data_IF_091006400187
#
_entry.id   IF_091006400187
#
_cell.length_a   1.000
_cell.length_b   1.000
_cell.length_c   1.000
_cell.angle_alpha   90.00
_cell.angle_beta   90.00
_cell.angle_gamma   90.00
#
_symmetry.space_group_name_H-M   'P 1'
#
loop_
_entity.id
_entity.type
_entity.pdbx_description
1 polymer ?
#
# COMPACT_ATOMS: atom_id res chain seq x y z
N UNK A 1 27.81 9.79 -2.38
CA UNK A 1 26.68 9.66 -1.85
C UNK A 1 26.14 10.39 -0.98
N UNK A 2 24.46 11.24 -0.98
CA UNK A 2 23.95 11.99 -0.62
C UNK A 2 24.44 12.33 1.27
N UNK A 3 25.03 13.05 1.79
CA UNK A 3 25.41 13.18 3.27
C UNK A 3 24.06 13.16 3.78
N UNK A 4 22.85 14.31 3.39
CA UNK A 4 21.86 14.59 4.15
C UNK A 4 21.08 13.83 3.57
N UNK A 5 19.76 13.21 4.70
CA UNK A 5 18.79 12.13 4.66
C UNK A 5 17.73 12.93 4.04
N UNK A 6 17.56 14.61 3.77
CA UNK A 6 16.79 15.03 3.16
C UNK A 6 16.77 14.80 1.27
N UNK A 7 18.43 14.79 1.11
CA UNK A 7 18.79 14.27 -0.48
C UNK A 7 18.64 13.07 -0.58
N UNK A 8 18.68 12.16 0.50
CA UNK A 8 17.97 10.55 -0.09
C UNK A 8 16.37 10.52 -0.21
N UNK A 9 16.08 11.45 0.72
CA UNK A 9 14.06 11.33 0.75
C UNK A 9 13.92 11.83 -0.91
N UNK A 10 14.74 12.85 -1.38
CA UNK A 10 14.37 13.62 -2.66
C UNK A 10 14.86 12.30 -3.63
N UNK A 11 16.29 11.88 -3.65
CA UNK A 11 16.24 11.16 -4.70
C UNK A 11 15.09 9.58 -4.69
N UNK A 12 14.50 8.91 -3.21
CA UNK A 12 14.04 8.12 -3.45
C UNK A 12 12.65 8.56 -4.06
N UNK A 13 12.09 9.65 -3.82
CA UNK A 13 10.69 10.40 -3.98
C UNK A 13 10.75 10.90 -5.84
N UNK A 14 11.69 11.40 -6.15
CA UNK A 14 11.91 11.39 -7.74
C UNK A 14 12.45 9.86 -8.51
N UNK A 15 13.26 8.66 -8.05
CA UNK A 15 12.69 7.49 -8.32
C UNK A 15 11.55 6.87 -8.40
N UNK A 16 9.98 7.01 -7.49
CA UNK A 16 9.20 6.58 -7.52
C UNK A 16 8.34 7.57 -8.58
N UNK A 17 8.38 8.66 -8.48
CA UNK A 17 8.02 9.31 -9.23
C UNK A 17 8.19 9.52 -10.86
N UNK A 18 9.61 8.92 -11.54
CA UNK A 18 9.75 8.27 -12.41
C UNK A 18 8.51 7.01 -13.10
N UNK A 19 8.44 5.89 -12.24
CA UNK A 19 7.38 4.86 -11.90
C UNK A 19 6.32 4.98 -12.29
N UNK A 20 6.15 5.97 -11.96
CA UNK A 20 4.51 6.57 -11.75
C UNK A 20 4.01 7.74 -11.33
N UNK A 21 3.16 8.49 -11.56
CA UNK A 21 2.70 9.84 -11.94
C UNK A 21 2.03 9.97 -10.08
N UNK A 22 1.61 8.80 -9.67
CA UNK A 22 0.76 9.01 -8.42
C UNK A 22 1.65 9.10 -6.98
N UNK A 23 3.19 8.63 -7.35
CA UNK A 23 4.03 8.83 -6.31
C UNK A 23 5.00 10.58 -6.54
N UNK A 24 4.28 10.72 -7.68
CA UNK A 24 4.42 12.65 -7.83
C UNK A 24 3.86 13.12 -7.00
N UNK A 25 2.12 12.41 -6.94
CA UNK A 25 1.46 13.29 -6.31
C UNK A 25 1.59 13.08 -4.77
N UNK A 26 1.88 11.98 -4.16
CA UNK A 26 2.28 11.83 -2.95
C UNK A 26 3.24 12.57 -2.79
N UNK A 27 4.52 12.86 -3.05
CA UNK A 27 5.85 13.44 -2.98
C UNK A 27 5.16 15.06 -2.84
N UNK A 28 4.55 15.93 -3.72
CA UNK A 28 3.86 16.88 -3.71
C UNK A 28 3.15 17.21 -2.07
N UNK A 29 2.33 16.03 -2.25
CA UNK A 29 1.39 16.66 -1.07
C UNK A 29 2.47 16.32 0.17
N UNK A 30 3.67 15.31 0.66
CA UNK A 30 4.27 15.38 1.57
C UNK A 30 5.20 16.83 1.82
N UNK A 31 5.49 17.29 0.71
CA UNK A 31 6.68 18.34 0.71
C UNK A 31 5.86 19.86 0.91
N UNK A 32 4.57 20.11 -0.05
CA UNK A 32 4.01 21.05 0.46
C UNK A 32 3.44 21.03 1.96
N UNK A 33 3.05 20.17 2.43
CA UNK A 33 2.92 19.90 3.85
C UNK A 33 3.72 20.44 4.88
N UNK A 34 5.03 20.17 4.36
CA UNK A 34 6.54 20.53 5.03
C UNK A 34 6.62 21.82 5.22
N UNK A 35 6.16 22.78 4.35
CA UNK A 35 6.12 23.87 4.23
C UNK A 35 4.80 24.41 5.52
N UNK A 36 4.42 24.30 6.06
CA UNK A 36 3.39 24.68 6.72
C UNK A 36 3.70 23.70 8.39
N UNK A 37 4.46 22.26 8.26
CA UNK A 37 4.55 21.81 9.41
C UNK A 37 5.87 21.03 9.15
N UNK A 38 7.00 21.79 9.24
CA UNK A 38 8.60 20.95 9.51
C UNK A 38 8.58 20.30 9.78
N UNK A 39 8.71 19.86 11.52
CA UNK A 39 8.76 18.90 12.49
C UNK A 39 7.69 17.63 12.00
N UNK A 40 6.65 17.75 11.63
CA UNK A 40 5.82 16.62 11.39
C UNK A 40 6.27 16.05 9.98
N UNK A 41 6.23 16.92 9.31
CA UNK A 41 6.68 16.61 8.04
C UNK A 41 8.36 15.66 7.54
N UNK A 42 8.96 15.77 8.22
CA UNK A 42 10.36 14.74 8.37
C UNK A 42 10.27 13.74 8.60
N UNK A 43 9.34 12.99 9.85
CA UNK A 43 8.88 11.36 10.08
C UNK A 43 7.87 11.52 8.49
N UNK A 44 6.85 11.74 7.89
CA UNK A 44 6.32 11.76 6.54
C UNK A 44 6.98 11.27 5.34
N UNK A 45 8.33 12.36 5.39
CA UNK A 45 9.41 12.22 4.25
C UNK A 45 9.88 10.48 4.39
N UNK A 46 10.60 10.26 5.43
CA UNK A 46 11.21 9.49 6.13
C UNK A 46 10.57 8.32 6.23
N UNK A 47 9.48 8.08 6.70
CA UNK A 47 8.40 6.87 6.70
C UNK A 47 8.10 6.69 5.29
N UNK A 48 7.84 7.60 4.67
CA UNK A 48 7.35 6.90 3.01
C UNK A 48 8.54 6.81 2.27
N UNK A 49 9.91 6.92 2.34
CA UNK A 49 10.99 6.94 1.45
C UNK A 49 11.43 5.18 1.92
N UNK A 50 11.14 5.05 3.35
CA UNK A 50 11.50 4.40 3.95
C UNK A 50 10.74 2.66 3.85
N UNK A 51 9.32 2.69 3.98
CA UNK A 51 8.47 1.90 3.45
C UNK A 51 8.37 1.60 2.33
N UNK A 52 8.26 2.59 1.33
CA UNK A 52 8.06 2.90 -0.13
C UNK A 52 10.06 2.17 -1.02
N UNK A 53 11.10 2.24 -0.29
CA UNK A 53 12.11 1.25 -0.77
C UNK A 53 12.25 -0.18 -0.10
N UNK A 54 11.77 -0.38 0.73
CA UNK A 54 11.29 -1.84 1.58
C UNK A 54 10.54 -2.76 0.55
N UNK A 55 9.31 -1.75 0.04
CA UNK A 55 8.27 -2.28 -0.64
C UNK A 55 9.22 -2.36 -2.36
N UNK A 56 9.50 -1.75 -2.91
CA UNK A 56 10.21 -1.37 -4.00
C UNK A 56 11.62 -2.34 -3.83
N UNK A 57 12.14 -3.04 -2.92
CA UNK A 57 13.24 -4.40 -3.17
C UNK A 57 12.33 -5.39 -3.29
N UNK A 58 10.92 -5.79 -2.21
CA UNK A 58 10.70 -6.63 -2.26
C UNK A 58 9.94 -7.32 -3.79
N UNK A 59 9.36 -6.06 -3.85
CA UNK A 59 8.47 -6.07 -5.69
C UNK A 59 9.49 -6.34 -6.30
N UNK A 60 11.08 -5.84 -6.88
CA UNK A 60 11.90 -5.96 -7.71
C UNK A 60 12.12 -4.70 -8.29
N UNK A 61 11.26 -3.47 -7.89
CA UNK A 61 11.25 -2.31 -8.61
C UNK A 61 12.21 -0.87 -8.26
N UNK A 62 13.28 -2.06 -7.50
CA UNK A 62 14.52 -1.38 -6.55
C UNK A 62 15.60 -2.42 -6.83
N UNK A 63 16.55 -2.51 -7.68
CA UNK A 63 17.57 -3.26 -7.79
C UNK A 63 18.74 -3.63 -6.50
N UNK A 64 18.47 -4.58 -6.20
CA UNK A 64 19.59 -5.22 -5.22
C UNK A 64 20.41 -6.40 -5.39
N UNK A 65 21.83 -6.31 -5.52
CA UNK A 65 22.86 -7.43 -5.07
C UNK A 65 22.86 -8.50 -4.31
N UNK A 66 22.18 -8.21 -2.96
CA UNK A 66 21.67 -9.22 -1.86
C UNK A 66 20.04 -9.50 -2.50
N UNK A 67 19.59 -10.69 -2.17
CA UNK A 67 18.61 -11.14 -1.89
C UNK A 67 17.28 -9.71 -0.66
N UNK A 68 16.44 -9.43 -1.35
CA UNK A 68 15.74 -8.52 -0.93
C UNK A 68 15.16 -8.89 0.26
N UNK A 69 14.47 -10.13 0.62
CA UNK A 69 13.81 -10.28 1.42
C UNK A 69 14.84 -10.22 2.69
N UNK A 70 16.03 -11.03 2.53
CA UNK A 70 17.18 -10.94 3.10
C UNK A 70 17.79 -9.09 4.01
N UNK A 71 17.83 -8.28 3.24
CA UNK A 71 17.91 -6.56 3.31
C UNK A 71 16.96 -6.28 3.92
N UNK A 72 15.55 -6.57 3.86
CA UNK A 72 14.38 -6.00 4.29
C UNK A 72 14.49 -6.71 5.90
N UNK A 73 14.70 -7.90 6.12
CA UNK A 73 14.69 -8.60 7.08
C UNK A 73 16.17 -7.94 8.40
N UNK A 74 16.95 -7.60 7.45
CA UNK A 74 18.28 -6.64 7.96
C UNK A 74 17.69 -5.79 8.28
N UNK A 75 17.01 -4.72 7.85
CA UNK A 75 16.30 -3.60 8.43
C UNK A 75 15.54 -3.59 9.90
N UNK A 76 14.44 -4.78 9.67
CA UNK A 76 14.15 -5.13 10.85
C UNK A 76 14.80 -5.38 11.93
N UNK A 77 16.12 -6.22 12.10
CA UNK A 77 16.84 -6.24 13.05
C UNK A 77 17.16 -5.50 13.75
N UNK A 78 17.75 -4.44 12.63
CA UNK A 78 18.40 -3.01 12.92
C UNK A 78 17.21 -2.26 13.93
N UNK A 79 16.14 -1.75 13.27
CA UNK A 79 15.29 -1.99 14.08
C UNK A 79 15.51 -2.12 15.58
N UNK A 80 14.78 -3.03 15.74
CA UNK A 80 14.51 -3.87 17.10
C UNK A 80 16.00 -3.79 17.98
N UNK A 81 17.40 -3.97 17.38
CA UNK A 81 18.69 -3.34 17.99
C UNK A 81 18.82 -1.87 18.22
N UNK A 82 18.17 -1.22 17.46
CA UNK A 82 18.54 -0.02 17.69
C UNK A 82 19.56 0.48 17.05
N UNK A 83 20.53 -0.24 16.31
CA UNK A 83 21.63 -0.19 15.62
C UNK A 83 21.65 -0.37 14.46
N UNK A 84 22.18 0.62 13.69
CA UNK A 84 21.65 0.89 11.94
C UNK A 84 23.20 0.70 11.51
N UNK A 85 22.70 0.06 10.12
CA UNK A 85 24.19 0.31 9.60
C UNK A 85 24.35 1.46 8.18
N UNK A 86 25.46 1.71 7.89
CA UNK A 86 25.42 2.61 6.57
C UNK A 86 24.56 3.11 5.27
N UNK A 87 23.69 1.59 4.73
CA UNK A 87 23.16 1.11 3.87
C UNK A 87 22.04 2.64 3.31
N UNK A 88 21.48 2.89 2.55
CA UNK A 88 20.59 3.58 2.79
C UNK A 88 19.30 3.38 3.22
N UNK A 89 18.49 1.84 3.27
CA UNK A 89 17.43 1.60 3.82
C UNK A 89 17.71 1.87 5.25
N UNK A 90 18.46 1.49 5.66
CA UNK A 90 18.90 1.33 7.36
C UNK A 90 19.19 3.03 8.05
N UNK A 91 19.79 3.89 7.06
CA UNK A 91 19.43 5.38 7.27
C UNK A 91 18.29 5.86 7.17
N UNK A 92 17.16 5.64 6.25
CA UNK A 92 16.05 5.86 6.56
C UNK A 92 15.29 5.51 7.18
N UNK A 93 15.58 3.87 7.56
CA UNK A 93 15.24 3.52 8.87
C UNK A 93 15.26 4.46 10.27
N UNK A 94 16.97 4.63 10.39
CA UNK A 94 17.05 5.10 11.48
C UNK A 94 16.59 6.95 11.92
N UNK A 95 16.63 7.53 10.75
CA UNK A 95 15.56 8.60 10.55
C UNK A 95 14.35 8.86 11.03
N UNK A 96 13.60 7.87 10.42
CA UNK A 96 12.61 7.71 10.69
C UNK A 96 11.97 7.07 12.10
N UNK A 97 13.08 6.25 12.64
CA UNK A 97 12.62 5.85 14.36
C UNK A 97 13.06 7.15 15.28
N UNK A 98 14.17 7.68 15.24
CA UNK A 98 14.42 8.74 15.27
C UNK A 98 12.87 9.54 15.46
N UNK A 99 12.14 9.73 14.15
CA UNK A 99 11.23 11.03 14.17
C UNK A 99 9.86 10.57 14.81
N UNK A 100 9.55 9.30 14.55
CA UNK A 100 8.26 8.89 14.33
C UNK A 100 8.46 8.26 16.33
N UNK A 101 9.12 8.41 16.98
CA UNK A 101 8.58 7.93 18.66
C UNK A 101 8.15 6.69 18.58
N UNK A 102 7.51 6.65 19.16
CA UNK A 102 6.54 5.40 19.68
C UNK A 102 5.26 4.33 18.95
N UNK A 103 6.09 3.96 17.58
CA UNK A 103 5.57 2.82 16.70
C UNK A 103 6.39 2.02 16.24
N UNK A 104 7.22 1.20 16.70
CA UNK A 104 8.65 0.42 16.49
C UNK A 104 7.65 -0.76 16.13
N UNK A 105 6.85 -1.42 16.92
CA UNK A 105 6.08 -2.58 16.88
C UNK A 105 5.26 -2.15 15.64
N UNK A 106 4.34 -1.05 15.60
CA UNK A 106 3.68 -1.55 13.69
C UNK A 106 4.69 -1.12 12.59
N UNK A 107 5.83 -0.65 13.07
CA UNK A 107 6.52 -0.78 11.61
C UNK A 107 7.48 -2.21 11.02
N UNK A 108 7.59 -2.41 12.27
CA UNK A 108 8.26 -3.93 12.13
C UNK A 108 7.02 -4.94 11.54
N UNK A 109 5.29 -4.88 12.36
CA UNK A 109 4.36 -6.06 11.75
C UNK A 109 4.51 -5.80 10.43
N UNK A 110 4.27 -4.11 9.62
CA UNK A 110 3.84 -4.05 8.32
C UNK A 110 5.36 -4.73 7.44
N UNK A 111 6.29 -4.30 8.15
CA UNK A 111 7.75 -5.07 7.23
C UNK A 111 7.43 -6.62 7.39
N UNK A 112 7.12 -7.24 8.20
CA UNK A 112 6.56 -8.59 8.04
C UNK A 112 5.33 -9.02 7.52
N UNK A 113 4.40 -7.72 7.15
CA UNK A 113 3.48 -8.03 6.42
C UNK A 113 3.72 -8.17 4.86
N UNK A 114 4.81 -7.02 5.03
CA UNK A 114 5.21 -6.80 3.14
C UNK A 114 6.19 -7.92 2.70
N UNK A 115 6.83 -8.82 3.60
CA UNK A 115 7.99 -10.12 2.96
C UNK A 115 7.16 -10.75 3.40
N UNK A 116 6.02 -11.04 3.98
CA UNK A 116 4.64 -12.38 3.63
C UNK A 116 4.14 -12.04 2.10
N UNK A 117 3.93 -11.21 1.86
CA UNK A 117 3.14 -10.84 0.24
C UNK A 117 4.91 -11.40 -1.00
N UNK A 118 6.08 -10.87 -0.56
CA UNK A 118 7.10 -11.63 -1.20
C UNK A 118 6.90 -13.20 -1.17
N UNK A 119 6.77 -13.36 -0.02
CA UNK A 119 6.79 -15.10 0.02
C UNK A 119 5.64 -15.80 -0.64
N UNK A 120 4.02 -15.08 -0.49
CA UNK A 120 3.13 -15.11 -1.41
C UNK A 120 3.51 -15.27 -3.00
N UNK A 121 3.95 -14.18 -3.22
CA UNK A 121 4.39 -14.30 -5.03
C UNK A 121 5.32 -14.62 -5.41
N UNK A 122 6.45 -15.28 -4.36
CA UNK A 122 7.60 -16.59 -4.85
C UNK A 122 6.95 -17.62 -5.04
N UNK A 123 6.28 -18.49 -3.98
CA UNK A 123 5.43 -19.54 -4.08
C UNK A 123 4.34 -19.79 -4.82
N UNK A 124 3.33 -18.21 -5.40
CA UNK A 124 2.35 -18.45 -5.98
C UNK A 124 1.31 -19.13 -5.19
N UNK A 125 1.04 -18.64 -3.92
CA UNK A 125 0.48 -19.17 -2.81
C UNK A 125 -0.94 -18.74 -2.98
N UNK A 126 -1.43 -19.29 -2.92
CA UNK A 126 -3.36 -19.25 -3.48
C UNK A 126 -3.71 -18.88 -1.37
N UNK A 127 -4.62 -18.10 -1.61
CA UNK A 127 -5.23 -17.62 -0.26
C UNK A 127 -6.68 -18.01 0.23
N UNK A 128 -7.39 -18.59 1.04
CA UNK A 128 -9.04 -17.89 1.19
C UNK A 128 -9.27 -16.64 1.08
N UNK A 129 -10.57 -16.36 0.48
CA UNK A 129 -11.29 -14.70 0.70
C UNK A 129 -10.88 -14.20 2.32
N UNK A 130 -11.11 -15.06 3.24
CA UNK A 130 -10.83 -14.62 4.70
C UNK A 130 -10.04 -14.22 5.23
N UNK A 131 -8.80 -14.97 5.31
CA UNK A 131 -7.38 -14.41 5.04
C UNK A 131 -6.84 -13.56 4.22
N UNK A 132 -7.17 -13.38 2.85
CA UNK A 132 -6.93 -12.34 2.03
C UNK A 132 -7.45 -10.65 2.74
N UNK A 133 -8.84 -11.13 3.22
CA UNK A 133 -9.29 -9.99 4.02
C UNK A 133 -8.45 -9.24 5.14
N UNK A 134 -7.98 -10.50 5.64
CA UNK A 134 -7.27 -9.87 6.82
C UNK A 134 -5.91 -9.66 7.10
N UNK A 135 -5.26 -10.24 5.95
CA UNK A 135 -4.19 -9.57 5.69
C UNK A 135 -3.86 -8.51 4.61
N UNK A 136 -5.09 -7.67 4.06
CA UNK A 136 -4.88 -6.49 4.01
C UNK A 136 -5.71 -5.44 4.53
N UNK A 137 -6.56 -5.68 5.64
CA UNK A 137 -6.92 -5.11 7.04
C UNK A 137 -6.02 -4.70 7.75
N UNK A 138 -5.07 -5.75 8.17
CA UNK A 138 -3.74 -5.79 8.99
C UNK A 138 -3.21 -4.47 8.28
N UNK A 139 -2.59 -4.80 6.72
CA UNK A 139 -1.41 -4.30 5.98
C UNK A 139 -2.16 -2.55 6.13
N UNK A 140 -3.13 -2.50 5.43
CA UNK A 140 -3.91 -0.98 6.28
C UNK A 140 -3.94 -0.40 6.98
N UNK A 141 -4.48 -0.84 7.63
CA UNK A 141 -4.59 -0.10 9.73
C UNK A 141 -3.13 0.07 10.16
N UNK A 142 -1.73 -0.65 9.70
CA UNK A 142 -0.88 -0.51 10.33
C UNK A 142 -0.35 0.94 9.46
N UNK A 143 -0.39 0.73 8.17
CA UNK A 143 -0.36 1.68 7.13
C UNK A 143 -0.52 3.57 7.31
N UNK A 144 -1.80 2.55 7.83
CA UNK A 144 -2.87 4.34 8.50
C UNK A 144 -2.32 4.66 9.49
N UNK A 145 -2.12 3.83 10.33
CA UNK A 145 -1.57 3.54 11.75
C UNK A 145 -0.06 4.75 11.82
N UNK A 146 0.58 4.13 11.49
CA UNK A 146 1.76 5.18 10.95
C UNK A 146 1.72 6.41 9.98
N UNK A 147 1.27 6.50 9.08
CA UNK A 147 0.57 7.84 9.04
C UNK A 147 0.19 9.27 9.57
N UNK A 148 -1.06 8.58 10.18
CA UNK A 148 -1.68 9.11 11.37
C UNK A 148 -0.31 9.76 13.12
N UNK A 149 0.37 8.56 13.01
CA UNK A 149 1.38 8.82 14.43
C UNK A 149 2.05 9.96 13.53
N UNK A 150 2.92 9.85 12.04
CA UNK A 150 3.77 10.86 11.60
C UNK A 150 3.33 12.00 11.81
N UNK A 151 1.93 12.59 11.48
CA UNK A 151 1.28 13.33 11.01
C UNK A 151 0.54 14.07 12.72
N UNK A 152 1.16 13.09 13.65
CA UNK A 152 0.64 13.62 15.21
C UNK A 152 -1.18 13.87 15.54
N UNK A 153 -1.81 12.77 14.35
CA UNK A 153 -2.91 12.89 14.62
C UNK A 153 -3.38 12.29 15.77
N UNK A 154 -4.65 13.24 16.09
CA UNK A 154 -5.21 12.29 17.37
C UNK A 154 -6.29 11.04 17.12
N UNK A 155 -6.56 10.57 15.65
CA UNK A 155 -7.63 9.74 15.20
C UNK A 155 -5.83 8.68 15.35
N UNK A 156 -7.08 7.42 14.95
CA UNK A 156 -6.39 5.74 14.94
C UNK A 156 -7.01 5.70 13.66
N UNK A 157 -6.61 4.42 13.14
CA UNK A 157 -7.67 3.85 12.28
C UNK A 157 -8.78 2.79 12.78
N UNK A 158 -8.76 3.11 14.19
CA UNK A 158 -10.01 2.22 14.45
C UNK A 158 -11.38 3.80 14.86
N UNK A 159 -10.98 5.20 14.46
CA UNK A 159 -11.96 5.79 14.54
C UNK A 159 -12.80 5.90 12.89
N UNK A 160 -11.63 4.86 11.57
CA UNK A 160 -12.39 4.67 10.09
C UNK A 160 -12.18 3.12 9.80
N UNK A 161 -13.13 2.66 10.50
CA UNK A 161 -12.98 0.70 10.14
C UNK A 161 -13.40 0.88 8.70
N UNK A 162 -14.35 1.07 8.10
CA UNK A 162 -14.97 1.12 6.96
C UNK A 162 -14.32 1.24 5.58
N UNK A 163 -13.47 2.75 6.14
CA UNK A 163 -12.49 2.94 5.33
C UNK A 163 -10.95 2.20 5.41
N UNK A 164 -10.67 1.25 6.08
CA UNK A 164 -9.63 -0.14 6.41
C UNK A 164 -9.91 -0.97 5.53
N UNK A 165 -11.36 -1.22 5.49
CA UNK A 165 -11.87 -2.30 4.73
C UNK A 165 -11.80 -2.37 3.02
N UNK A 166 -12.50 -0.73 3.01
CA UNK A 166 -12.42 -0.34 1.20
C UNK A 166 -10.61 -0.08 0.69
N UNK A 167 -10.11 0.32 1.55
CA UNK A 167 -8.47 -0.02 1.12
C UNK A 167 -8.42 -1.37 0.54
N UNK A 168 -8.38 -2.57 1.26
CA UNK A 168 -8.63 -3.75 0.87
C UNK A 168 -8.71 -3.68 -0.48
N UNK A 169 -10.11 -3.39 -0.73
CA UNK A 169 -10.48 -3.13 -1.90
C UNK A 169 -9.93 -2.40 -3.56
N UNK A 170 -9.90 -1.31 -2.98
CA UNK A 170 -9.29 -0.48 -4.41
C UNK A 170 -7.75 -0.84 -4.14
N UNK A 171 -6.78 -1.50 -2.95
CA UNK A 171 -5.33 -1.60 -3.64
C UNK A 171 -5.52 -2.90 -4.61
N UNK A 172 -6.56 -4.18 -4.64
CA UNK A 172 -6.45 -5.19 -5.21
C UNK A 172 -7.10 -4.67 -6.17
N UNK A 173 -7.96 -4.37 -6.50
CA UNK A 173 -8.67 -3.94 -8.19
C UNK A 173 -7.73 -2.94 -8.55
N UNK A 174 -7.23 -1.71 -8.20
CA UNK A 174 -6.33 -1.07 -8.49
C UNK A 174 -5.05 -1.77 -9.41
N UNK A 175 -4.11 -2.84 -8.33
CA UNK A 175 -2.96 -3.30 -8.93
C UNK A 175 -3.31 -4.71 -9.13
N UNK A 176 -4.31 -4.95 -9.33
CA UNK A 176 -4.48 -6.51 -10.09
C UNK A 176 -3.78 -7.28 -11.17
N UNK A 177 -3.63 -6.93 -12.03
CA UNK A 177 -2.52 -7.20 -13.26
C UNK A 177 -1.07 -7.07 -12.86
N UNK A 178 -0.40 -5.60 -12.12
CA UNK A 178 0.70 -5.40 -12.01
C UNK A 178 1.13 -6.71 -10.76
N UNK A 179 -0.04 -6.87 -9.82
CA UNK A 179 0.35 -8.09 -8.61
C UNK A 179 0.61 -9.41 -9.80
N UNK A 180 -0.42 -9.68 -10.30
CA UNK A 180 -0.45 -11.30 -11.29
C UNK A 180 0.57 -11.07 -11.37
N UNK A 181 1.43 -9.99 -12.37
CA UNK A 181 2.71 -9.90 -12.94
C UNK A 181 4.26 -10.39 -12.30
N UNK A 182 3.61 -10.00 -10.92
CA UNK A 182 4.56 -10.35 -10.08
C UNK A 182 4.49 -11.34 -9.46
N UNK A 183 3.50 -12.26 -10.06
CA UNK A 183 2.94 -13.55 -8.94
C UNK A 183 2.62 -13.64 -7.97
N UNK A 184 2.08 -12.29 -7.15
CA UNK A 184 1.05 -11.81 -6.02
C UNK A 184 -0.35 -12.17 -6.31
N UNK A 185 -1.07 -13.42 -6.39
CA UNK A 185 -2.84 -13.41 -6.23
C UNK A 185 -3.32 -13.10 -5.52
N UNK A 186 -4.06 -11.90 -6.08
CA UNK A 186 -4.75 -11.26 -4.58
C UNK A 186 -6.13 -11.12 -5.14
N UNK A 187 -6.73 -12.33 -6.10
CA UNK A 187 -7.68 -13.47 -5.80
C UNK A 187 -7.74 -14.44 -5.02
N UNK A 188 -9.28 -15.00 -4.29
CA UNK A 188 -9.57 -15.58 -3.44
C UNK A 188 -8.84 -17.36 -4.03
N UNK A 189 -8.42 -17.68 -3.77
CA UNK A 189 -8.35 -19.60 -3.90
C UNK A 189 -9.34 -19.99 -4.44
N UNK A 190 -10.65 -19.76 -4.24
CA UNK A 190 -11.59 -21.03 -4.93
C UNK A 190 -11.91 -20.18 -6.20
N UNK A 191 -11.65 -19.26 -6.18
CA UNK A 191 -12.23 -18.18 -7.46
C UNK A 191 -11.25 -18.09 -8.47
N UNK A 192 -9.69 -18.42 -7.87
CA UNK A 192 -8.74 -18.82 -9.13
C UNK A 192 -8.40 -20.23 -9.63
N UNK A 193 -8.93 -21.05 -8.33
CA UNK A 193 -9.21 -22.21 -8.76
C UNK A 193 -10.29 -22.90 -9.85
N UNK A 194 -11.14 -21.95 -10.16
CA UNK A 194 -12.35 -21.65 -10.81
C UNK A 194 -12.20 -21.32 -12.10
N UNK A 195 -11.30 -20.23 -12.40
CA UNK A 195 -10.92 -20.04 -13.34
C UNK A 195 -9.89 -20.54 -14.03
N UNK A 196 -9.20 -21.36 -13.48
CA UNK A 196 -8.06 -22.30 -13.80
C UNK A 196 -8.93 -23.43 -14.53
N UNK A 197 -10.00 -24.02 -13.69
CA UNK A 197 -10.71 -25.29 -14.14
C UNK A 197 -11.53 -25.03 -15.58
N UNK A 198 -11.83 -23.89 -15.73
CA UNK A 198 -12.53 -23.17 -16.87
C UNK A 198 -10.94 -22.80 -18.24
N UNK A 199 -9.72 -22.76 -17.68
CA UNK A 199 -8.87 -22.97 -18.94
C UNK A 199 -8.22 -21.80 -18.97
N UNK A 200 -8.31 -20.72 -17.88
CA UNK A 200 -8.19 -19.34 -17.74
C UNK A 200 -6.93 -19.40 -16.01
N UNK A 201 -5.58 -19.87 -16.55
CA UNK A 201 -4.96 -19.74 -15.20
C UNK A 201 -4.80 -18.67 -14.87
N UNK A 202 -3.99 -18.27 -13.88
CA UNK A 202 -3.67 -16.81 -13.42
C UNK A 202 -2.14 -16.64 -13.61
N UNK A 203 -1.69 -17.80 -14.54
CA UNK A 203 -0.51 -17.65 -15.16
C UNK A 203 -0.49 -16.42 -16.78
N UNK A 204 -1.62 -17.02 -17.09
CA UNK A 204 -2.31 -16.00 -18.28
C UNK A 204 -3.18 -15.10 -17.98
N UNK A 205 -2.71 -14.10 -17.04
CA UNK A 205 -3.22 -12.53 -16.48
C UNK A 205 -4.41 -11.87 -17.20
N UNK A 206 -4.66 -12.08 -18.58
CA UNK A 206 -5.53 -11.36 -19.90
C UNK A 206 -6.42 -12.46 -19.48
N UNK A 207 -6.17 -13.67 -19.50
CA UNK A 207 -7.48 -14.77 -19.79
C UNK A 207 -7.67 -14.32 -18.21
N UNK A 208 -7.38 -14.77 -17.29
CA UNK A 208 -7.48 -15.06 -15.98
C UNK A 208 -8.56 -13.93 -15.54
N UNK A 209 -8.03 -12.74 -15.73
CA UNK A 209 -9.05 -11.53 -15.49
C UNK A 209 -10.18 -11.13 -16.04
N UNK A 210 -10.25 -11.75 -17.00
CA UNK A 210 -11.53 -12.20 -18.54
C UNK A 210 -11.41 -13.00 -18.07
N UNK A 211 -11.99 -13.92 -17.19
CA UNK A 211 -12.65 -15.44 -16.62
C UNK A 211 -13.91 -14.99 -15.73
N UNK A 212 -15.32 -15.55 -16.23
CA UNK A 212 -16.12 -15.45 -15.51
C UNK A 212 -16.14 -15.64 -13.96
N UNK A 213 -15.48 -16.22 -13.44
CA UNK A 213 -15.54 -16.64 -12.15
C UNK A 213 -14.56 -15.32 -11.20
N UNK A 214 -13.41 -14.98 -12.14
CA UNK A 214 -12.98 -13.35 -11.73
C UNK A 214 -13.74 -12.00 -11.79
N UNK A 215 -14.52 -12.18 -12.84
CA UNK A 215 -15.41 -11.18 -13.13
C UNK A 215 -16.44 -10.63 -12.41
N UNK A 216 -17.23 -11.95 -11.89
CA UNK A 216 -18.26 -12.20 -10.81
C UNK A 216 -17.62 -11.60 -9.53
N UNK A 217 -16.63 -12.01 -9.05
CA UNK A 217 -16.10 -11.83 -7.68
C UNK A 217 -15.22 -10.19 -7.65
N UNK A 218 -15.17 -9.67 -8.90
CA UNK A 218 -14.76 -8.33 -9.10
C UNK A 218 -16.37 -7.69 -8.77
N UNK A 219 -17.03 -8.09 -9.02
CA UNK A 219 -18.36 -7.44 -9.17
C UNK A 219 -19.18 -7.11 -7.80
N UNK A 220 -19.15 -8.80 -7.14
CA UNK A 220 -19.21 -8.47 -5.66
C UNK A 220 -18.19 -7.81 -4.73
N UNK A 221 -17.08 -7.47 -5.11
CA UNK A 221 -16.13 -7.15 -4.38
C UNK A 221 -16.69 -5.43 -4.58
N UNK A 222 -16.78 -4.85 -5.60
CA UNK A 222 -16.94 -3.46 -6.09
C UNK A 222 -18.51 -3.17 -5.13
N UNK A 223 -19.51 -4.34 -5.23
CA UNK A 223 -20.55 -3.89 -4.72
C UNK A 223 -20.07 -3.91 -3.20
N UNK A 224 -19.79 -4.18 -2.37
CA UNK A 224 -18.94 -4.43 -0.89
C UNK A 224 -18.50 -3.12 -0.77
N UNK A 225 -17.27 -2.92 -1.50
CA UNK A 225 -16.62 -1.81 -1.55
C UNK A 225 -17.61 -0.50 -1.45
N UNK A 226 -18.38 -0.11 -2.26
CA UNK A 226 -19.75 1.00 -2.47
C UNK A 226 -20.06 1.26 -1.06
N UNK A 227 -20.88 0.01 -0.24
CA UNK A 227 -21.35 0.42 0.48
C UNK A 227 -20.42 0.38 1.69
N UNK A 228 -19.21 0.22 1.55
CA UNK A 228 -17.96 0.53 3.10
C UNK A 228 -17.72 1.85 2.38
N UNK A 229 -17.38 2.54 1.37
CA UNK A 229 -17.56 3.83 1.25
C UNK A 229 -18.58 5.12 1.76
N UNK A 230 -19.63 4.47 1.35
CA UNK A 230 -20.85 5.15 1.60
C UNK A 230 -20.69 4.89 3.55
N UNK A 231 -20.82 4.11 4.14
CA UNK A 231 -21.04 4.07 5.76
C UNK A 231 -19.93 4.61 5.76
N UNK A 232 -18.38 4.83 5.35
CA UNK A 232 -17.28 5.82 5.51
C UNK A 232 -17.42 7.39 5.28
N UNK A 233 -18.34 7.66 4.13
CA UNK A 233 -18.89 8.82 4.35
C UNK A 233 -20.05 9.58 5.18
N UNK A 234 -20.81 8.65 5.67
CA UNK A 234 -22.06 8.94 6.80
C UNK A 234 -21.16 9.33 8.27
N UNK A 235 -19.81 8.41 8.49
CA UNK A 235 -19.28 8.26 9.84
C UNK A 235 -17.97 9.44 9.95
N UNK A 236 -17.30 9.92 8.93
CA UNK A 236 -16.16 11.07 8.83
C UNK A 236 -16.99 12.10 9.11
N UNK A 237 -18.60 12.93 9.19
CA UNK A 237 -18.37 14.15 9.31
C UNK A 237 -18.44 14.21 10.95
N UNK A 238 -18.75 13.15 12.02
CA UNK A 238 -18.61 13.22 13.51
C UNK A 238 -17.00 13.23 13.71
N UNK A 239 -15.94 13.38 13.08
CA UNK A 239 -14.17 13.54 13.26
C UNK A 239 -13.89 14.82 13.04
N UNK A 240 -14.77 15.69 12.51
CA UNK A 240 -14.62 16.94 12.21
C UNK A 240 -14.07 17.68 13.19
N UNK A 241 -13.21 18.19 13.04
CA UNK A 241 -12.40 19.30 14.50
C UNK A 241 -11.07 18.54 15.11
N UNK A 242 -11.47 17.05 15.09
CA UNK A 242 -10.14 16.10 15.38
C UNK A 242 -8.72 16.48 14.44
N UNK A 243 -7.96 16.40 14.96
CA UNK A 243 -6.38 16.14 14.31
C UNK A 243 -6.32 14.91 13.10
N UNK A 244 -6.26 15.27 12.02
CA UNK A 244 -5.98 13.78 11.27
C UNK A 244 -7.25 12.92 10.27
N UNK A 245 -8.88 14.03 11.06
CA UNK A 245 -9.89 14.13 10.25
C UNK A 245 -9.82 14.21 8.42
N UNK A 246 -8.81 15.34 8.36
CA UNK A 246 -8.98 15.65 6.65
C UNK A 246 -8.05 14.65 6.35
N UNK A 247 -7.00 14.03 7.00
CA UNK A 247 -6.25 12.60 5.91
C UNK A 247 -7.40 11.37 6.02
N UNK A 248 -8.32 11.26 6.81
CA UNK A 248 -9.18 10.17 6.52
C UNK A 248 -10.14 10.60 5.19
N UNK A 249 -10.34 12.09 5.58
CA UNK A 249 -11.39 12.18 4.22
C UNK A 249 -10.93 12.55 3.12
N UNK A 250 -9.57 12.92 3.19
CA UNK A 250 -8.51 13.14 1.72
C UNK A 250 -9.17 11.20 1.75
N UNK A 251 -8.52 10.21 1.91
CA UNK A 251 -8.54 8.96 1.69
C UNK A 251 -10.26 8.29 0.96
N UNK A 252 -11.64 8.94 2.00
CA UNK A 252 -12.79 8.79 1.57
C UNK A 252 -12.43 8.83 0.13
N UNK A 253 -12.38 10.42 -0.27
CA UNK A 253 -12.92 10.75 -1.19
C UNK A 253 -11.58 10.03 -2.41
N UNK A 254 -10.44 10.18 -2.24
CA UNK A 254 -9.52 9.10 -3.43
C UNK A 254 -10.30 8.00 -3.60
N UNK A 255 -10.89 6.64 -2.99
CA UNK A 255 -11.33 5.91 -3.25
C UNK A 255 -12.68 5.95 -3.68
N UNK A 256 -13.18 7.05 -3.08
CA UNK A 256 -14.93 7.21 -3.90
C UNK A 256 -14.58 7.61 -5.41
N UNK A 257 -13.75 7.92 -5.61
CA UNK A 257 -13.35 8.77 -6.59
C UNK A 257 -12.46 7.68 -8.01
N UNK A 258 -11.97 6.70 -7.22
CA UNK A 258 -11.52 5.75 -7.86
C UNK A 258 -12.59 4.05 -8.22
N UNK A 259 -13.76 4.28 -7.50
CA UNK A 259 -14.83 3.42 -7.20
C UNK A 259 -16.04 4.01 -8.58
N UNK A 260 -16.17 5.38 -8.69
CA UNK A 260 -17.32 6.09 -9.36
C UNK A 260 -16.32 5.89 -11.18
N UNK A 261 -15.09 5.77 -11.07
CA UNK A 261 -14.15 5.65 -12.53
C UNK A 261 -14.82 4.43 -12.64
N UNK A 262 -14.39 3.35 -12.28
CA UNK A 262 -14.91 2.20 -12.26
C UNK A 262 -16.51 1.49 -12.87
N UNK A 263 -17.10 2.50 -12.30
CA UNK A 263 -18.53 2.60 -12.48
C UNK A 263 -19.29 3.19 -13.92
N UNK A 264 -18.23 4.27 -14.47
CA UNK A 264 -18.65 4.72 -15.58
C UNK A 264 -18.20 4.16 -16.77
N UNK A 265 -17.78 2.68 -16.32
CA UNK A 265 -16.84 1.76 -17.51
C UNK A 265 -17.96 1.00 -17.25
N UNK A 266 -19.00 0.66 -18.43
CA UNK A 266 -19.59 -0.14 -18.52
C UNK A 266 -18.81 -1.71 -19.06
N UNK A 267 -19.56 -2.63 -18.10
CA UNK A 267 -18.49 -3.79 -18.72
C UNK A 267 -17.74 -4.62 -19.85
N UNK A 268 -17.04 -3.71 -19.79
CA UNK A 268 -16.02 -3.66 -21.21
C UNK A 268 -14.81 -4.40 -19.90
N UNK A 269 -14.41 -4.96 -20.41
CA UNK A 269 -12.84 -5.61 -19.54
C UNK A 269 -11.96 -4.32 -18.91
N UNK A 270 -11.46 -4.43 -17.85
CA UNK A 270 -10.83 -3.54 -16.63
C UNK A 270 -10.07 -1.86 -17.22
N UNK A 271 -10.27 -1.00 -17.03
CA UNK A 271 -9.78 0.01 -17.32
C UNK A 271 -8.66 -0.62 -17.91
N UNK A 272 -7.93 0.09 -19.30
CA UNK A 272 -7.11 -0.33 -20.22
C UNK A 272 -5.68 -0.08 -19.04
N UNK A 273 -5.25 -1.19 -19.13
CA UNK A 273 -3.53 -1.28 -19.21
C UNK A 273 -2.87 -0.10 -20.07
N UNK A 274 -2.27 0.73 -18.66
CA UNK A 274 -1.35 1.56 -19.19
C UNK A 274 -0.10 0.89 -19.60
N UNK A 275 0.08 1.01 -20.86
CA UNK A 275 1.11 0.20 -21.58
C UNK A 275 2.06 0.95 -20.98
N UNK A 276 3.24 0.89 -20.29
CA UNK A 276 4.82 0.97 -20.68
C UNK A 276 5.51 0.91 -21.23
N UNK A 277 5.33 1.73 -21.98
CA UNK A 277 6.52 2.22 -23.42
C UNK A 277 8.03 3.13 -22.41
#
# INVERSE_FOLDING_TARGET
MPDSIELLCLAQFLRCARRHRRYLTVMLLVYMRALFWPRGSRALRTGFCFLQLADDLLDGDAPSAEDADAVVARAAAEIRAGRYGTGTLSRLAQAFMADLGHAREEVLELLDAMRFDRRRALQGLLSDAEDLRAHHRRTFRLSLALLLKAARAELGPGDAPELIEAFGWCSTMRDLDEDLSRGLVNVPRLVALAAAAAGSPWTDRRAFIASPPVRAWATEERLRAVDLLAASRASLPALRGRRGAEILALFERSMSGFARRLESVTPAPYPKVCASR
#
